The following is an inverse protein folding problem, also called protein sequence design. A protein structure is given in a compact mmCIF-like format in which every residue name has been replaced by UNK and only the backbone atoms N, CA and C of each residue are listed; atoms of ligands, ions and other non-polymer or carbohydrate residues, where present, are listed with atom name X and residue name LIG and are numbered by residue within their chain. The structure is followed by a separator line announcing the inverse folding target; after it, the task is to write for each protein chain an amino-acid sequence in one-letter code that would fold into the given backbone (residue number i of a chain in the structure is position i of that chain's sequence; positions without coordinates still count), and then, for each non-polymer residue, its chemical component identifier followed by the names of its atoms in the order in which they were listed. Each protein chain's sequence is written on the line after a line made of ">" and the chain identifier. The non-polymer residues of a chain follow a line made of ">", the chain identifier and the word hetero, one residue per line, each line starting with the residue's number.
data_IF_188364906874
#
_entry.id   IF_188364906874
#
_cell.length_a   1.000
_cell.length_b   1.000
_cell.length_c   1.000
_cell.angle_alpha   90.00
_cell.angle_beta   90.00
_cell.angle_gamma   90.00
#
_symmetry.space_group_name_H-M   'P 1'
#
loop_
_entity.id
_entity.type
_entity.pdbx_description
1 polymer ?
#
# COMPACT_ATOMS: atom_id res chain seq x y z
N UNK A 1 0.92 -3.46 11.70
CA UNK A 1 -0.29 -2.91 11.51
C UNK A 1 -1.35 -3.38 11.71
N UNK A 2 -1.74 -3.67 10.65
CA UNK A 2 -3.00 -4.58 10.40
C UNK A 2 -3.18 -5.73 11.49
N UNK A 3 -2.30 -6.46 11.91
CA UNK A 3 -2.76 -7.14 13.31
C UNK A 3 -2.51 -6.19 14.68
N UNK A 4 -2.26 -5.34 14.92
CA UNK A 4 -2.67 -3.80 15.78
C UNK A 4 -4.06 -4.00 15.80
N UNK A 5 -5.09 -3.38 14.30
CA UNK A 5 -6.15 -2.88 14.04
C UNK A 5 -6.98 -4.34 14.49
N UNK A 6 -6.78 -5.70 14.47
CA UNK A 6 -7.28 -6.98 14.32
C UNK A 6 -7.89 -6.72 16.01
N UNK A 7 -6.62 -6.93 16.70
CA UNK A 7 -6.32 -7.30 18.03
C UNK A 7 -7.01 -6.04 19.12
N UNK A 8 -6.95 -4.37 18.27
CA UNK A 8 -7.48 -3.46 18.87
C UNK A 8 -9.32 -3.52 19.28
N UNK A 9 -9.51 -3.96 17.43
CA UNK A 9 -11.03 -4.18 17.44
C UNK A 9 -11.68 -5.12 17.98
N UNK A 10 -10.70 -6.46 18.36
CA UNK A 10 -11.13 -8.03 19.12
C UNK A 10 -11.29 -7.34 20.48
N UNK A 11 -11.09 -6.55 21.01
CA UNK A 11 -10.36 -6.01 22.11
C UNK A 11 -9.61 -6.72 23.25
N UNK A 12 -8.16 -7.51 22.39
CA UNK A 12 -7.41 -8.17 22.67
C UNK A 12 -5.78 -7.23 23.48
N UNK A 13 -5.71 -6.09 22.70
CA UNK A 13 -5.18 -4.96 22.89
C UNK A 13 -6.06 -3.43 23.15
N UNK A 14 -5.46 -3.13 24.52
CA UNK A 14 -6.14 -1.77 25.54
C UNK A 14 -5.35 -0.74 24.33
N UNK A 15 -5.89 0.47 23.96
CA UNK A 15 -5.60 1.46 23.59
C UNK A 15 -4.37 2.12 24.79
N UNK A 16 -4.25 2.26 25.39
CA UNK A 16 -3.19 2.17 26.47
C UNK A 16 -2.00 1.79 26.44
N UNK A 17 -2.16 0.42 26.18
CA UNK A 17 -1.04 -0.48 26.09
C UNK A 17 -0.38 -0.60 24.86
N UNK A 18 -0.99 0.23 23.42
CA UNK A 18 -1.03 0.23 22.50
C UNK A 18 0.88 0.79 21.79
N UNK A 19 1.19 2.08 22.54
CA UNK A 19 2.81 2.05 22.26
C UNK A 19 3.69 0.99 22.66
N UNK A 20 3.34 0.25 23.66
CA UNK A 20 4.40 -0.64 24.48
C UNK A 20 4.08 -1.89 23.20
N UNK A 21 3.25 -2.49 22.68
CA UNK A 21 2.93 -3.51 21.84
C UNK A 21 3.30 -3.00 20.02
N UNK A 22 2.83 -1.79 19.70
CA UNK A 22 3.55 -1.19 18.86
C UNK A 22 5.00 -1.18 18.40
N UNK A 23 5.54 -1.22 19.52
CA UNK A 23 7.48 -1.13 19.89
C UNK A 23 7.70 -2.54 19.94
N UNK A 24 7.42 -3.13 20.28
CA UNK A 24 7.34 -4.60 20.53
C UNK A 24 7.55 -5.36 18.80
N UNK A 25 6.36 -4.98 18.12
CA UNK A 25 6.17 -5.64 16.83
C UNK A 25 7.17 -5.18 16.05
N UNK A 26 7.05 -3.72 15.83
CA UNK A 26 8.20 -2.68 15.15
C UNK A 26 9.59 -3.66 15.09
N UNK A 27 9.87 -4.24 16.69
CA UNK A 27 10.96 -4.42 16.82
C UNK A 27 11.02 -5.90 16.69
N UNK A 28 10.24 -6.51 16.57
CA UNK A 28 10.26 -8.55 15.75
C UNK A 28 10.28 -8.39 14.24
N UNK A 29 9.45 -7.67 13.80
CA UNK A 29 9.58 -7.42 12.09
C UNK A 29 10.71 -6.73 11.91
N UNK A 30 11.12 -5.82 12.15
CA UNK A 30 11.94 -5.06 11.28
C UNK A 30 13.58 -4.33 12.36
N UNK A 31 13.52 -4.79 13.25
CA UNK A 31 14.70 -4.80 14.23
C UNK A 31 14.86 -3.23 14.76
N UNK A 32 13.58 -2.81 14.93
CA UNK A 32 13.80 -1.32 15.10
C UNK A 32 13.20 -1.03 16.12
N UNK A 33 13.30 0.09 17.52
CA UNK A 33 12.73 0.53 18.71
C UNK A 33 12.43 2.25 17.91
N UNK A 34 11.64 2.66 18.17
CA UNK A 34 11.48 4.33 18.05
C UNK A 34 11.81 5.08 19.17
N UNK A 35 12.35 6.18 19.57
CA UNK A 35 12.70 6.54 20.65
C UNK A 35 12.07 7.46 21.27
N UNK A 36 10.98 7.41 20.54
CA UNK A 36 9.57 7.99 21.59
C UNK A 36 8.31 7.39 20.87
N UNK A 37 7.22 7.78 21.33
CA UNK A 37 5.87 7.50 20.70
C UNK A 37 5.57 8.23 19.17
N UNK A 38 6.03 9.95 19.69
CA UNK A 38 6.03 10.76 18.42
C UNK A 38 6.55 10.22 17.07
N UNK A 39 7.61 9.51 17.73
CA UNK A 39 8.34 9.03 16.17
C UNK A 39 7.85 7.27 15.71
N UNK A 40 7.22 6.73 16.79
CA UNK A 40 6.40 5.16 16.76
C UNK A 40 5.16 5.07 16.34
N UNK A 41 4.14 5.02 17.46
CA UNK A 41 3.19 4.62 17.32
C UNK A 41 2.10 5.99 17.10
N UNK A 42 2.15 7.19 16.94
CA UNK A 42 1.55 8.23 16.76
C UNK A 42 1.88 8.49 15.24
N UNK A 43 2.99 8.04 14.75
CA UNK A 43 3.10 8.05 13.16
C UNK A 43 1.74 7.54 12.07
N UNK A 44 1.31 6.53 12.81
CA UNK A 44 0.20 6.22 12.60
C UNK A 44 -1.01 6.58 13.08
N UNK A 45 -1.13 7.75 11.98
CA UNK A 45 -2.34 9.03 12.15
C UNK A 45 -3.67 8.51 11.76
N UNK A 46 -3.98 7.17 11.25
CA UNK A 46 -5.24 7.18 10.70
C UNK A 46 -6.05 6.32 11.95
N UNK A 47 -5.29 6.04 12.81
CA UNK A 47 -6.13 5.95 14.03
C UNK A 47 -6.84 6.59 14.57
N UNK A 48 -6.51 7.73 14.90
CA UNK A 48 -6.52 9.13 15.06
C UNK A 48 -7.96 9.55 14.22
N UNK A 49 -8.16 8.94 13.02
CA UNK A 49 -9.68 9.31 12.34
C UNK A 49 -10.53 8.60 12.04
N UNK A 50 -10.33 7.61 12.48
CA UNK A 50 -11.16 5.88 12.86
C UNK A 50 -11.08 5.22 11.54
N UNK A 51 -9.80 5.46 10.89
CA UNK A 51 -9.54 4.42 9.79
C UNK A 51 -8.94 3.45 10.12
N UNK A 52 -9.65 2.52 10.91
CA UNK A 52 -9.32 1.27 11.08
C UNK A 52 -9.42 0.56 9.37
N UNK A 53 -8.73 -0.86 9.60
CA UNK A 53 -8.63 -1.78 8.61
C UNK A 53 -7.86 -1.22 7.44
N UNK A 54 -7.57 0.24 7.26
CA UNK A 54 -6.84 0.66 6.00
C UNK A 54 -5.60 0.74 5.85
N UNK A 55 -4.78 -0.10 6.75
CA UNK A 55 -3.40 -0.25 6.31
C UNK A 55 -2.72 -1.15 5.21
N UNK A 56 -3.83 -2.27 5.41
CA UNK A 56 -3.64 -3.60 4.12
C UNK A 56 -3.75 -3.20 3.04
N UNK A 57 -4.58 -2.07 2.56
CA UNK A 57 -4.84 -1.31 1.23
C UNK A 57 -3.09 -1.18 0.66
N UNK A 58 -2.12 -0.66 1.65
CA UNK A 58 -0.95 -0.17 1.11
C UNK A 58 -0.14 -1.51 0.44
N UNK A 59 -0.22 -2.84 1.16
CA UNK A 59 0.20 -3.90 1.13
C UNK A 59 0.08 -4.87 -0.67
N UNK A 60 -1.81 -3.97 -0.82
CA UNK A 60 -2.40 -4.62 -1.60
C UNK A 60 -2.03 -3.89 -2.83
N UNK A 61 -2.25 -2.27 -2.53
CA UNK A 61 -1.25 -1.52 -3.65
C UNK A 61 0.09 -1.75 -4.16
N UNK A 62 0.59 -2.63 -3.20
CA UNK A 62 2.58 -2.24 -3.51
C UNK A 62 2.02 -3.96 -4.55
N UNK A 63 1.28 -4.50 -4.21
CA UNK A 63 1.39 -5.74 -5.31
C UNK A 63 0.82 -5.78 -6.05
N UNK A 64 -0.08 -5.54 -6.65
CA UNK A 64 -1.25 -4.80 -7.87
C UNK A 64 0.13 -3.74 -8.52
N UNK A 65 0.67 -3.09 -7.77
CA UNK A 65 1.31 -2.11 -8.95
C UNK A 65 2.87 -2.75 -9.36
N UNK A 66 3.09 -3.57 -8.63
CA UNK A 66 4.14 -4.73 -8.90
C UNK A 66 3.93 -5.34 -9.94
N UNK A 67 2.63 -6.26 -10.10
CA UNK A 67 2.10 -7.20 -10.80
C UNK A 67 1.94 -5.82 -12.96
N UNK A 68 1.21 -4.90 -12.40
CA UNK A 68 1.18 -3.84 -13.62
C UNK A 68 2.26 -3.33 -14.08
N UNK A 69 3.42 -3.22 -13.33
CA UNK A 69 4.45 -2.88 -13.96
C UNK A 69 5.25 -3.92 -14.78
N UNK A 70 5.27 -5.34 -14.50
CA UNK A 70 5.89 -6.18 -15.05
C UNK A 70 4.70 -6.33 -16.69
N UNK A 71 3.93 -5.86 -16.57
CA UNK A 71 2.60 -5.89 -18.09
C UNK A 71 2.80 -4.46 -18.10
N UNK A 72 3.80 -3.54 -18.05
CA UNK A 72 4.22 -2.19 -18.48
C UNK A 72 5.26 -2.31 -19.18
N UNK A 73 6.40 -3.03 -18.82
CA UNK A 73 7.36 -3.10 -18.80
C UNK A 73 7.44 -3.98 -20.18
N UNK A 74 6.74 -5.24 -20.51
CA UNK A 74 6.66 -5.66 -22.06
C UNK A 74 5.54 -4.60 -23.12
N UNK A 75 4.62 -3.67 -22.45
CA UNK A 75 3.93 -3.15 -23.56
C UNK A 75 4.67 -2.06 -23.97
N UNK A 76 5.95 -1.77 -23.43
CA UNK A 76 6.88 -0.74 -23.26
C UNK A 76 8.21 -0.76 -23.08
N UNK A 77 9.06 -1.42 -24.14
CA UNK A 77 10.20 -1.60 -23.99
C UNK A 77 11.43 -1.02 -23.81
N UNK A 78 11.00 0.60 -24.29
CA UNK A 78 11.65 1.52 -23.28
C UNK A 78 11.46 2.08 -22.39
N UNK A 79 10.95 1.58 -21.58
CA UNK A 79 9.74 2.76 -20.44
C UNK A 79 11.28 3.18 -19.53
N UNK A 80 12.27 2.59 -19.26
CA UNK A 80 13.26 2.48 -18.20
C UNK A 80 13.66 3.77 -18.94
N UNK A 81 13.93 4.30 -20.37
CA UNK A 81 14.82 5.20 -20.98
C UNK A 81 13.70 6.47 -20.87
N UNK A 82 12.69 6.53 -21.23
CA UNK A 82 11.50 7.41 -21.25
C UNK A 82 11.63 8.15 -19.72
N UNK A 83 11.79 7.25 -18.49
CA UNK A 83 11.90 7.78 -17.01
C UNK A 83 13.05 8.33 -16.95
N UNK A 84 13.86 7.89 -17.12
CA UNK A 84 15.18 8.38 -17.16
C UNK A 84 15.55 9.75 -17.78
N UNK A 85 14.81 10.06 -19.05
CA UNK A 85 14.46 11.20 -20.06
C UNK A 85 13.54 11.74 -19.33
N UNK A 86 12.65 12.02 -17.94
CA UNK A 86 11.55 12.67 -17.77
C UNK A 86 10.57 12.45 -18.68
N UNK A 87 10.50 11.53 -19.56
CA UNK A 87 9.06 11.42 -20.28
C UNK A 87 8.39 10.18 -19.60
N UNK A 88 6.84 10.79 -19.15
CA UNK A 88 6.20 10.00 -18.93
C UNK A 88 4.74 9.71 -19.82
N UNK A 89 4.63 10.78 -20.82
CA UNK A 89 3.67 10.16 -21.80
C UNK A 89 3.24 8.85 -21.92
N UNK A 90 3.89 7.94 -22.49
CA UNK A 90 3.78 6.87 -22.70
C UNK A 90 3.48 5.60 -21.62
N UNK A 91 4.12 6.00 -20.44
CA UNK A 91 2.75 5.57 -19.31
C UNK A 91 2.08 6.21 -19.02
N UNK A 92 1.53 7.23 -19.08
CA UNK A 92 0.35 7.60 -18.96
C UNK A 92 -0.79 7.63 -19.60
N UNK A 93 -0.43 7.38 -21.13
CA UNK A 93 -1.36 6.48 -21.94
C UNK A 93 -1.46 5.02 -21.73
N UNK A 94 -1.10 4.50 -21.50
CA UNK A 94 -0.55 3.03 -20.71
C UNK A 94 -2.06 2.73 -20.00
N UNK A 95 -2.25 4.01 -18.64
CA UNK A 95 -2.58 3.62 -17.74
C UNK A 95 -4.17 4.52 -17.73
N UNK A 96 -3.96 5.24 -18.96
CA UNK A 96 -5.61 5.79 -19.27
C UNK A 96 -6.46 4.77 -20.00
N UNK A 97 -5.77 4.32 -20.91
CA UNK A 97 -5.84 3.13 -21.65
C UNK A 97 -6.90 2.09 -21.28
N UNK A 98 -5.38 1.26 -20.29
CA UNK A 98 -5.72 0.05 -19.37
C UNK A 98 -6.35 0.09 -17.90
N UNK A 99 -6.23 1.45 -17.68
CA UNK A 99 -6.60 0.96 -16.04
C UNK A 99 -8.29 2.70 -16.25
N UNK A 100 -7.31 3.61 -16.04
CA UNK A 100 -8.16 4.81 -15.96
C UNK A 100 -9.61 5.01 -16.73
N UNK A 101 -9.75 4.40 -17.94
CA UNK A 101 -10.84 4.71 -18.73
C UNK A 101 -12.34 4.00 -18.24
N UNK A 102 -11.85 2.58 -17.35
CA UNK A 102 -12.87 2.05 -17.19
C UNK A 102 -13.53 2.37 -15.29
N UNK A 103 -12.72 3.11 -14.59
CA UNK A 103 -13.43 3.79 -13.47
C UNK A 103 -13.40 2.46 -12.49
N UNK A 104 -14.89 2.71 -11.94
CA UNK A 104 -15.23 1.30 -11.40
C UNK A 104 -16.54 0.46 -11.81
N UNK A 105 -16.38 0.83 -13.02
CA UNK A 105 -16.92 -0.60 -13.75
C UNK A 105 -16.61 -2.37 -13.49
N UNK A 106 -15.54 -2.30 -13.23
CA UNK A 106 -15.13 -3.81 -12.56
C UNK A 106 -14.21 -3.71 -10.94
N UNK A 107 -14.61 -4.69 -10.56
CA UNK A 107 -14.33 -4.66 -8.85
C UNK A 107 -12.29 -5.04 -9.39
N UNK A 108 -11.86 -4.80 -8.04
CA UNK A 108 -10.36 -4.18 -8.87
C UNK A 108 -9.48 -5.35 -8.78
N UNK A 109 -9.73 -6.89 -8.18
CA UNK A 109 -9.45 -7.67 -8.61
C UNK A 109 -9.45 -8.36 -9.98
N UNK A 110 -10.71 -8.00 -10.54
CA UNK A 110 -11.12 -8.09 -11.83
C UNK A 110 -10.71 -7.66 -13.09
N UNK A 111 -10.46 -5.77 -12.77
CA UNK A 111 -9.59 -5.00 -13.32
C UNK A 111 -8.05 -5.66 -13.14
N UNK A 112 -7.92 -5.86 -12.02
CA UNK A 112 -6.18 -6.36 -12.27
C UNK A 112 -6.38 -7.57 -13.53
N UNK A 113 -6.92 -8.55 -13.05
CA UNK A 113 -6.49 -9.66 -14.18
C UNK A 113 -7.11 -9.59 -15.68
N UNK A 114 -7.94 -8.86 -15.63
CA UNK A 114 -8.01 -8.43 -17.27
C UNK A 114 -7.03 -7.58 -17.71
N UNK A 115 -6.15 -6.99 -17.11
CA UNK A 115 -4.64 -6.20 -17.72
C UNK A 115 -3.05 -7.31 -17.89
N UNK A 116 -3.74 -8.04 -17.07
CA UNK A 116 -2.38 -8.72 -16.36
C UNK A 116 -2.05 -10.07 -17.05
N UNK A 117 -3.48 -10.50 -17.57
CA UNK A 117 -3.65 -12.15 -17.90
C UNK A 117 -2.77 -12.16 -19.43
#
# INVERSE_FOLDING_TARGET
>A
RLELEIALLEGKVRVKDLPEIWNAKMQEYLGLTPPNDALGVLQDVHWSYGNLGYFSTYALGNLVSAQLWEVIQKDIPDLDDQIRSGKFEGLLAWLREKIHVHGRKYEPQELVEKVTA
#
